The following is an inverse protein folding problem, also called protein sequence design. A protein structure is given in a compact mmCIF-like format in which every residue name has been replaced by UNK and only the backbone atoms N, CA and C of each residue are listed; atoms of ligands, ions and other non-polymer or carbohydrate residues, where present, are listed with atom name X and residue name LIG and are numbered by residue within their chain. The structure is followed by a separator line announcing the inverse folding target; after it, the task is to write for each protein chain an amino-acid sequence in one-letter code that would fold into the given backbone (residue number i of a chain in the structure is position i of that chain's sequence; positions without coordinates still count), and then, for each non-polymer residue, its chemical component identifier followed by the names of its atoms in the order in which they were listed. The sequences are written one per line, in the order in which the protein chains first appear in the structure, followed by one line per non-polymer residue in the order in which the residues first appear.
data_IF_602924678216
#
_entry.id   IF_602924678216
#
_cell.length_a   1.000
_cell.length_b   1.000
_cell.length_c   1.000
_cell.angle_alpha   90.00
_cell.angle_beta   90.00
_cell.angle_gamma   90.00
#
_symmetry.space_group_name_H-M   'P 1'
#
loop_
_entity.id
_entity.type
_entity.pdbx_description
1 polymer ?
#
# COMPACT_ATOMS: atom_id res chain seq x y z
N UNK A 1 -20.47 42.20 6.84
CA UNK A 1 -19.41 42.76 7.96
C UNK A 1 -18.15 42.42 7.88
N UNK A 2 -16.70 42.72 7.17
CA UNK A 2 -15.67 41.98 7.39
C UNK A 2 -14.98 41.88 8.43
N UNK A 3 -14.96 40.22 8.44
CA UNK A 3 -13.61 39.84 9.23
C UNK A 3 -12.78 38.88 8.95
N UNK A 4 -11.76 39.78 9.00
CA UNK A 4 -9.81 39.62 8.94
C UNK A 4 -9.93 37.83 8.61
N UNK A 5 -9.13 37.89 7.72
CA UNK A 5 -7.86 36.47 7.13
C UNK A 5 -6.67 37.05 7.92
N UNK A 6 -6.38 35.71 8.97
CA UNK A 6 -4.99 35.42 9.46
C UNK A 6 -4.56 34.73 9.26
N UNK A 7 -2.82 34.59 8.94
CA UNK A 7 -1.74 34.13 8.71
C UNK A 7 -0.93 33.07 9.89
N UNK A 8 -0.88 31.99 9.63
CA UNK A 8 0.01 31.10 10.79
C UNK A 8 1.60 30.21 10.16
N UNK A 9 2.50 30.55 10.35
CA UNK A 9 3.81 29.32 10.29
C UNK A 9 3.64 28.08 10.90
N UNK A 10 4.25 27.14 10.24
CA UNK A 10 4.31 25.85 10.66
C UNK A 10 5.36 25.12 10.32
N UNK A 11 6.49 24.87 11.00
CA UNK A 11 7.73 24.26 11.10
C UNK A 11 7.98 23.12 11.72
N UNK A 12 8.25 22.20 10.57
CA UNK A 12 8.97 20.74 11.05
C UNK A 12 10.69 20.75 11.80
N UNK A 13 10.52 20.07 12.49
CA UNK A 13 11.93 20.23 13.46
C UNK A 13 12.58 19.01 13.67
N UNK A 14 12.51 18.01 13.39
CA UNK A 14 13.00 16.74 13.81
C UNK A 14 12.67 15.38 12.67
N UNK A 15 13.30 15.47 11.59
CA UNK A 15 13.02 13.93 11.14
C UNK A 15 13.31 12.73 11.88
N UNK A 16 12.49 12.14 12.06
CA UNK A 16 13.03 10.56 12.57
C UNK A 16 13.55 10.05 11.02
N UNK A 17 14.13 8.89 11.99
CA UNK A 17 14.90 7.93 10.85
C UNK A 17 13.61 7.16 9.80
N UNK A 18 13.39 7.20 8.82
CA UNK A 18 12.92 6.52 8.20
C UNK A 18 13.05 5.15 7.96
N UNK A 19 12.73 4.20 7.38
CA UNK A 19 13.33 2.88 7.12
C UNK A 19 13.95 3.16 5.35
N UNK A 20 14.97 2.78 5.56
CA UNK A 20 15.52 3.14 4.04
C UNK A 20 14.94 2.60 2.97
N UNK A 21 14.26 3.74 2.42
CA UNK A 21 13.77 3.67 0.96
C UNK A 21 14.89 2.88 0.07
N UNK A 22 14.53 1.90 -0.62
CA UNK A 22 15.75 1.01 -1.59
C UNK A 22 15.52 2.15 -2.68
N UNK A 23 17.12 2.55 -2.98
CA UNK A 23 16.86 3.57 -3.72
C UNK A 23 16.51 3.32 -5.23
N UNK A 24 16.21 1.89 -5.33
CA UNK A 24 16.17 1.99 -6.83
C UNK A 24 14.35 2.11 -6.70
N UNK A 25 13.59 2.38 -5.54
CA UNK A 25 11.87 2.34 -5.63
C UNK A 25 11.25 1.18 -5.81
N UNK A 26 11.52 0.36 -5.52
CA UNK A 26 10.90 -0.95 -5.41
C UNK A 26 10.94 -1.42 -4.07
N UNK A 27 11.36 -0.93 -3.01
CA UNK A 27 11.25 -1.01 -1.35
C UNK A 27 12.17 -2.93 -1.27
N UNK A 28 11.23 -3.65 -1.28
CA UNK A 28 11.06 -5.38 -0.93
C UNK A 28 10.75 -5.82 -1.96
N UNK A 29 10.54 -5.41 -3.46
CA UNK A 29 10.14 -5.97 -4.67
C UNK A 29 12.03 -5.65 -5.44
N UNK A 30 11.97 -6.47 -6.48
CA UNK A 30 13.15 -6.42 -7.44
C UNK A 30 12.95 -6.39 -8.55
N UNK A 31 13.56 -5.08 -8.93
CA UNK A 31 13.60 -4.13 -9.92
C UNK A 31 14.37 -4.72 -11.16
N UNK A 32 13.65 -5.35 -12.79
CA UNK A 32 14.25 -5.44 -13.68
C UNK A 32 15.25 -4.57 -14.48
N UNK A 33 14.79 -3.66 -14.07
CA UNK A 33 16.07 -2.46 -14.06
C UNK A 33 15.48 -1.43 -16.10
N UNK A 34 14.47 -2.67 -16.40
CA UNK A 34 14.31 -1.92 -17.96
C UNK A 34 12.79 -0.87 -17.86
N UNK A 35 12.00 -0.90 -17.01
CA UNK A 35 10.53 -0.53 -17.57
C UNK A 35 9.73 0.17 -16.30
N UNK A 36 10.66 0.52 -15.00
CA UNK A 36 9.89 0.78 -13.62
C UNK A 36 9.03 -0.51 -13.42
N UNK A 37 9.06 -1.42 -13.34
CA UNK A 37 8.03 -2.51 -13.04
C UNK A 37 8.83 -3.24 -11.97
N UNK A 38 8.59 -4.01 -10.76
CA UNK A 38 9.24 -4.52 -9.33
C UNK A 38 8.50 -5.41 -9.16
N UNK A 39 8.98 -6.61 -8.90
CA UNK A 39 8.30 -8.27 -8.77
C UNK A 39 8.75 -8.53 -7.12
N UNK A 40 7.71 -9.23 -6.71
CA UNK A 40 8.26 -10.37 -5.65
C UNK A 40 7.70 -11.56 -5.95
N UNK A 41 8.47 -12.43 -5.39
CA UNK A 41 8.10 -13.99 -5.69
C UNK A 41 8.27 -14.50 -3.97
N UNK A 42 6.54 -14.69 -3.83
CA UNK A 42 6.21 -15.52 -2.34
C UNK A 42 6.34 -16.64 -2.06
N UNK A 43 7.06 -17.32 -1.49
CA UNK A 43 7.35 -19.09 -1.66
C UNK A 43 6.66 -19.80 -0.71
N UNK A 44 5.71 -18.76 0.06
CA UNK A 44 4.83 -19.92 0.78
C UNK A 44 3.24 -20.44 -0.52
N UNK A 45 2.77 -21.92 -0.37
CA UNK A 45 1.71 -21.86 -1.16
C UNK A 45 0.58 -21.88 -0.68
N UNK A 46 0.06 -20.57 -1.74
CA UNK A 46 -1.18 -20.17 -1.22
C UNK A 46 -2.21 -20.65 -2.67
N UNK A 47 -3.24 -20.30 -2.24
CA UNK A 47 -4.41 -20.43 -3.51
C UNK A 47 -4.23 -18.86 -4.37
N UNK A 48 -4.54 -19.50 -5.65
CA UNK A 48 -4.54 -18.20 -6.54
C UNK A 48 -5.54 -17.25 -6.09
N UNK A 49 -6.67 -16.92 -5.40
CA UNK A 49 -7.46 -15.87 -4.86
C UNK A 49 -6.97 -15.04 -3.60
N UNK A 50 -5.85 -16.22 -2.56
CA UNK A 50 -5.45 -15.73 -1.56
C UNK A 50 -4.60 -14.88 -1.98
N UNK A 51 -3.58 -15.65 -2.62
CA UNK A 51 -2.28 -15.11 -3.55
C UNK A 51 -2.72 -13.51 -4.11
N UNK A 52 -3.46 -13.21 -4.61
CA UNK A 52 -4.21 -12.23 -5.01
C UNK A 52 -4.82 -10.93 -3.92
N UNK A 53 -4.84 -11.43 -2.51
CA UNK A 53 -5.58 -10.74 -1.97
C UNK A 53 -4.37 -10.36 -1.07
N UNK A 54 -3.21 -11.03 -0.82
CA UNK A 54 -2.04 -11.30 -0.07
C UNK A 54 -0.90 -9.93 -1.09
N UNK A 55 -1.11 -10.31 -2.80
CA UNK A 55 -0.13 -8.94 -3.25
C UNK A 55 -0.63 -7.59 -3.22
N UNK A 56 -2.47 -7.88 -3.21
CA UNK A 56 -3.09 -6.60 -2.50
C UNK A 56 -2.72 -5.99 -1.40
N UNK A 57 -2.69 -6.69 -0.31
CA UNK A 57 -1.79 -6.22 0.97
C UNK A 57 -0.59 -5.66 1.14
N UNK A 58 0.31 -6.02 -0.07
CA UNK A 58 1.90 -5.13 -0.36
C UNK A 58 1.27 -3.66 -0.94
N UNK A 59 0.53 -3.34 -2.03
CA UNK A 59 0.09 -2.40 -2.33
C UNK A 59 0.35 -2.69 -3.93
N UNK A 60 0.17 -4.11 -4.73
CA UNK A 60 0.92 -4.74 -5.36
C UNK A 60 -0.20 -5.62 -6.31
N UNK A 61 0.15 -6.08 -6.76
CA UNK A 61 -1.43 -7.08 -8.21
C UNK A 61 -0.47 -8.73 -8.50
N UNK A 62 -1.23 -9.31 -8.04
CA UNK A 62 -0.68 -10.70 -9.08
C UNK A 62 -0.03 -10.45 -10.37
N UNK A 63 1.44 -10.65 -10.88
CA UNK A 63 2.36 -10.04 -11.52
C UNK A 63 1.52 -10.09 -13.08
N UNK A 64 1.56 -9.19 -13.88
CA UNK A 64 1.47 -9.11 -15.51
C UNK A 64 2.61 -9.38 -16.08
N UNK A 65 2.78 -10.08 -17.37
CA UNK A 65 3.94 -9.76 -17.70
C UNK A 65 3.70 -9.54 -19.52
N UNK A 66 4.71 -8.55 -19.94
CA UNK A 66 4.09 -7.91 -20.89
C UNK A 66 5.47 -8.27 -22.30
N UNK A 67 6.14 -8.48 -22.05
CA UNK A 67 7.62 -8.34 -22.89
C UNK A 67 8.14 -10.44 -22.30
N UNK A 68 9.17 -10.69 -23.43
CA UNK A 68 9.84 -11.80 -22.94
C UNK A 68 10.79 -11.59 -21.91
N UNK A 69 11.37 -10.62 -21.48
CA UNK A 69 12.46 -10.20 -20.65
C UNK A 69 11.61 -10.06 -19.43
N UNK A 70 10.47 -9.64 -19.33
CA UNK A 70 9.84 -9.64 -17.81
C UNK A 70 9.75 -11.13 -17.21
N UNK A 71 9.19 -11.65 -18.52
CA UNK A 71 8.72 -13.40 -18.57
C UNK A 71 10.07 -13.75 -18.08
N UNK A 72 11.14 -13.83 -18.71
CA UNK A 72 12.48 -14.36 -17.98
C UNK A 72 12.94 -13.64 -17.00
N UNK A 73 12.97 -12.96 -16.42
CA UNK A 73 13.32 -11.99 -15.00
C UNK A 73 12.46 -13.10 -13.78
N UNK A 74 11.14 -13.07 -14.09
CA UNK A 74 10.34 -13.41 -13.16
C UNK A 74 10.18 -14.94 -12.99
N UNK A 75 11.04 -15.46 -14.34
CA UNK A 75 11.09 -17.18 -14.32
C UNK A 75 12.32 -17.12 -12.95
N UNK A 76 13.74 -16.70 -13.44
CA UNK A 76 14.76 -16.54 -12.23
C UNK A 76 14.54 -16.20 -11.56
N UNK A 77 13.76 -15.10 -11.36
CA UNK A 77 13.08 -14.53 -9.77
C UNK A 77 12.47 -15.98 -8.99
N UNK A 78 11.81 -16.59 -9.72
CA UNK A 78 10.80 -17.42 -8.79
C UNK A 78 12.23 -18.81 -8.55
N UNK A 79 13.13 -19.39 -9.32
CA UNK A 79 13.71 -20.42 -9.45
C UNK A 79 15.12 -19.82 -8.19
N UNK A 80 15.33 -18.94 -8.16
CA UNK A 80 16.05 -18.30 -6.93
C UNK A 80 15.33 -18.16 -5.76
N UNK A 81 14.66 -17.99 -5.77
CA UNK A 81 13.93 -18.12 -4.63
C UNK A 81 13.42 -19.85 -4.08
N UNK A 82 13.43 -20.68 -4.58
CA UNK A 82 13.21 -21.98 -4.15
C UNK A 82 11.94 -22.29 -5.19
N UNK A 83 11.27 -21.34 -5.45
CA UNK A 83 9.91 -21.81 -6.81
C UNK A 83 10.22 -22.74 -7.78
N UNK A 84 10.18 -24.04 -7.79
CA UNK A 84 11.23 -24.89 -8.58
C UNK A 84 9.74 -25.26 -9.38
N UNK A 85 8.71 -25.47 -9.42
CA UNK A 85 7.38 -26.37 -9.57
C UNK A 85 6.30 -25.59 -9.92
N UNK A 86 6.98 -23.81 -10.60
CA UNK A 86 5.72 -23.39 -11.06
C UNK A 86 5.21 -22.51 -9.72
N UNK A 87 4.49 -21.42 -10.22
CA UNK A 87 4.36 -20.08 -9.60
C UNK A 87 2.91 -19.67 -10.02
N UNK A 88 2.14 -19.04 -9.54
CA UNK A 88 0.69 -18.28 -9.56
C UNK A 88 1.09 -16.75 -9.98
N UNK A 89 0.41 -16.34 -11.21
CA UNK A 89 0.64 -14.93 -11.48
C UNK A 89 -0.81 -14.17 -12.38
N UNK A 90 -0.98 -13.05 -12.83
CA UNK A 90 -2.08 -12.90 -12.69
C UNK A 90 -3.11 -12.70 -14.10
N UNK A 91 -2.79 -14.22 -14.73
CA UNK A 91 -3.60 -14.23 -15.68
C UNK A 91 -4.81 -14.57 -15.23
N UNK A 92 -6.39 -14.10 -16.05
CA UNK A 92 -7.23 -14.71 -15.79
C UNK A 92 -7.82 -15.15 -17.48
N UNK A 93 -8.63 -16.35 -16.76
CA UNK A 93 -8.76 -17.16 -18.20
C UNK A 93 -10.56 -17.54 -18.06
N UNK A 94 -11.50 -16.97 -18.91
CA UNK A 94 -12.96 -16.92 -18.82
C UNK A 94 -12.60 -17.86 -20.19
N UNK A 95 -13.15 -19.41 -19.87
CA UNK A 95 -12.96 -20.73 -20.82
C UNK A 95 -14.48 -20.77 -21.73
N UNK A 96 -15.12 -19.51 -22.03
CA UNK A 96 -16.11 -19.63 -22.88
C UNK A 96 -16.11 -18.44 -23.99
N UNK A 97 -14.35 -18.01 -24.36
CA UNK A 97 -14.43 -16.97 -25.20
C UNK A 97 -13.24 -16.77 -25.49
N UNK A 98 -12.39 -17.49 -25.18
CA UNK A 98 -10.94 -16.96 -25.01
C UNK A 98 -10.42 -15.67 -24.72
N UNK A 99 -11.18 -15.37 -23.76
CA UNK A 99 -10.38 -13.76 -22.99
C UNK A 99 -9.75 -14.12 -21.86
N UNK A 100 -8.61 -13.80 -22.34
CA UNK A 100 -7.74 -13.76 -21.47
C UNK A 100 -7.41 -11.75 -20.91
N UNK A 101 -7.16 -11.57 -19.44
CA UNK A 101 -6.57 -10.26 -19.04
C UNK A 101 -6.28 -10.66 -17.72
N UNK A 102 -5.33 -9.31 -17.37
CA UNK A 102 -4.31 -9.24 -16.69
C UNK A 102 -5.46 -9.08 -15.12
N UNK A 103 -5.05 -9.32 -14.13
CA UNK A 103 -5.53 -8.81 -12.69
C UNK A 103 -5.24 -7.46 -12.17
N UNK A 104 -4.06 -6.99 -12.87
CA UNK A 104 -3.88 -5.55 -12.76
C UNK A 104 -4.78 -4.92 -13.69
N UNK A 105 -5.19 -4.99 -15.01
CA UNK A 105 -6.17 -4.11 -15.63
C UNK A 105 -5.23 -4.04 -16.62
N UNK A 106 -3.48 -4.43 -16.94
CA UNK A 106 -3.08 -3.82 -17.92
C UNK A 106 -3.68 -4.72 -19.02
N UNK A 107 -2.67 -4.15 -20.16
CA UNK A 107 -2.63 -4.44 -21.42
C UNK A 107 -2.51 -6.21 -21.97
N UNK A 108 -3.69 -6.86 -22.39
CA UNK A 108 -2.82 -8.11 -22.61
C UNK A 108 -2.45 -8.25 -24.08
N UNK A 109 -0.82 -8.13 -23.71
CA UNK A 109 0.33 -7.48 -25.20
C UNK A 109 1.03 -8.46 -25.30
N UNK A 110 1.30 -9.95 -24.37
CA UNK A 110 1.66 -10.96 -24.28
C UNK A 110 1.43 -12.30 -23.75
N UNK A 111 2.02 -12.99 -24.45
CA UNK A 111 2.13 -14.55 -24.16
C UNK A 111 3.49 -15.58 -24.34
N UNK A 112 3.04 -16.13 -23.45
CA UNK A 112 4.20 -17.50 -23.56
C UNK A 112 3.18 -18.85 -23.32
N UNK A 113 2.32 -18.97 -23.59
CA UNK A 113 1.57 -20.48 -23.07
C UNK A 113 2.28 -21.49 -24.20
N UNK A 114 2.53 -22.75 -23.21
CA UNK A 114 2.67 -23.81 -23.56
C UNK A 114 1.86 -24.56 -24.83
N UNK A 115 2.41 -25.49 -25.59
CA UNK A 115 1.75 -25.68 -26.61
C UNK A 115 0.23 -26.68 -26.06
N UNK A 116 0.36 -27.38 -24.97
CA UNK A 116 -0.83 -28.60 -24.62
C UNK A 116 -2.16 -27.65 -24.30
N UNK A 117 -1.92 -26.08 -23.95
CA UNK A 117 -2.79 -25.18 -23.86
C UNK A 117 -3.43 -24.65 -24.06
N UNK A 118 -5.04 -24.45 -23.81
CA UNK A 118 -5.52 -25.32 -22.57
C UNK A 118 -5.50 -26.68 -22.23
N UNK A 119 -5.07 -27.58 -21.28
CA UNK A 119 -5.59 -28.59 -21.37
C UNK A 119 -6.99 -29.26 -20.48
N UNK A 120 -7.65 -30.16 -21.15
CA UNK A 120 -8.80 -30.48 -21.20
C UNK A 120 -9.17 -30.99 -19.26
N UNK A 121 -9.72 -30.13 -18.37
CA UNK A 121 -9.75 -30.25 -16.86
C UNK A 121 -8.78 -29.98 -16.34
N UNK A 122 -7.79 -29.16 -16.74
CA UNK A 122 -6.36 -29.23 -15.57
C UNK A 122 -6.59 -27.68 -14.63
N UNK A 123 -7.58 -26.87 -15.08
CA UNK A 123 -8.53 -25.94 -14.29
C UNK A 123 -8.80 -24.30 -15.24
N UNK A 124 -8.85 -23.33 -14.26
CA UNK A 124 -9.13 -22.19 -14.88
C UNK A 124 -8.24 -20.82 -14.39
N UNK A 125 -7.26 -21.27 -13.74
CA UNK A 125 -6.00 -20.30 -13.41
C UNK A 125 -4.88 -21.22 -14.36
N UNK A 126 -3.90 -19.65 -14.66
CA UNK A 126 -2.97 -20.14 -15.35
C UNK A 126 -1.28 -20.02 -14.44
N UNK A 127 -0.51 -20.88 -14.68
CA UNK A 127 0.83 -20.87 -13.99
C UNK A 127 1.70 -20.85 -14.79
N UNK A 128 3.03 -20.23 -14.46
CA UNK A 128 4.58 -20.09 -15.20
C UNK A 128 5.21 -21.68 -14.47
N UNK A 129 4.98 -22.53 -15.18
CA UNK A 129 6.38 -23.50 -14.95
C UNK A 129 7.90 -22.78 -14.83
N UNK A 130 8.45 -23.08 -14.24
CA UNK A 130 9.80 -22.48 -14.04
C UNK A 130 10.34 -22.95 -14.42
N UNK A 131 10.65 -24.54 -14.96
CA UNK A 131 11.09 -25.43 -15.56
C UNK A 131 11.48 -24.46 -16.88
N UNK A 132 10.60 -24.68 -17.92
CA UNK A 132 10.44 -23.94 -19.13
C UNK A 132 10.16 -22.60 -19.39
N UNK A 133 9.74 -22.06 -18.42
CA UNK A 133 9.07 -20.68 -18.35
C UNK A 133 7.51 -19.93 -19.01
N UNK A 134 7.49 -21.07 -19.93
CA UNK A 134 5.62 -21.32 -20.66
C UNK A 134 4.71 -21.54 -19.48
N UNK A 135 3.60 -21.14 -19.77
CA UNK A 135 2.69 -20.61 -19.36
C UNK A 135 1.18 -21.97 -19.29
N UNK A 136 1.37 -22.74 -18.71
CA UNK A 136 -0.11 -23.82 -18.40
C UNK A 136 -1.17 -23.38 -17.06
N UNK A 137 -2.35 -24.17 -17.77
CA UNK A 137 -3.56 -23.98 -16.84
C UNK A 137 -3.08 -24.99 -15.43
N UNK A 138 -3.64 -24.65 -14.58
CA UNK A 138 -3.87 -25.10 -13.32
C UNK A 138 -5.07 -24.80 -12.51
N UNK A 139 -5.54 -26.22 -11.60
CA UNK A 139 -6.23 -25.90 -10.59
C UNK A 139 -6.22 -24.57 -9.37
N UNK A 140 -7.05 -23.46 -9.54
CA UNK A 140 -7.26 -22.54 -8.46
C UNK A 140 -7.17 -22.43 -7.33
N UNK A 141 -7.71 -24.01 -7.14
CA UNK A 141 -7.34 -24.55 -5.50
C UNK A 141 -6.05 -24.87 -4.95
N UNK A 142 -5.40 -25.06 -6.41
CA UNK A 142 -3.84 -25.32 -5.82
C UNK A 142 -3.28 -24.58 -4.94
N UNK A 143 -1.76 -24.91 -4.28
CA UNK A 143 -1.41 -24.00 -3.58
C UNK A 143 -0.04 -24.48 -3.65
N UNK A 144 0.47 -22.85 -4.67
CA UNK A 144 1.72 -23.29 -4.92
C UNK A 144 2.16 -21.63 -4.81
N UNK A 145 3.41 -21.08 -4.84
CA UNK A 145 4.07 -19.75 -4.52
C UNK A 145 3.87 -18.61 -5.50
N UNK A 146 4.00 -17.71 -5.71
CA UNK A 146 3.29 -16.24 -5.94
C UNK A 146 3.84 -15.81 -6.65
N UNK A 147 4.02 -15.09 -7.70
CA UNK A 147 4.44 -13.70 -8.17
C UNK A 147 3.38 -12.68 -8.19
N UNK A 148 3.80 -11.66 -7.59
CA UNK A 148 3.33 -10.04 -7.25
C UNK A 148 4.30 -8.97 -7.87
N UNK A 149 3.31 -8.04 -8.30
CA UNK A 149 4.06 -7.38 -9.32
C UNK A 149 3.35 -5.47 -8.99
N UNK A 150 4.64 -4.63 -9.00
CA UNK A 150 3.56 -3.32 -8.86
C UNK A 150 4.67 -2.21 -9.71
N UNK A 151 4.14 -0.82 -9.95
CA UNK A 151 5.19 0.16 -10.77
C UNK A 151 6.10 0.72 -9.55
N UNK A 152 7.65 0.82 -10.10
CA UNK A 152 8.42 1.54 -9.21
C UNK A 152 7.83 3.14 -8.84
N UNK A 153 7.65 3.09 -7.10
CA UNK A 153 7.04 4.31 -6.51
C UNK A 153 8.38 5.15 -6.73
N UNK A 154 7.75 6.50 -7.89
CA UNK A 154 8.59 7.52 -7.62
C UNK A 154 8.96 7.76 -6.25
N UNK A 155 10.14 7.99 -6.04
CA UNK A 155 10.57 8.76 -4.60
C UNK A 155 9.94 10.50 -4.54
N UNK A 156 8.74 10.20 -4.39
CA UNK A 156 8.20 11.38 -4.26
C UNK A 156 8.65 11.51 -3.00
N UNK A 157 9.21 12.71 -2.58
CA UNK A 157 9.52 12.70 -1.26
C UNK A 157 8.16 13.22 -0.62
N UNK A 158 7.42 12.69 0.59
CA UNK A 158 6.38 13.33 0.55
C UNK A 158 6.58 14.17 1.32
N UNK A 159 5.93 15.37 0.76
CA UNK A 159 5.78 16.56 1.04
C UNK A 159 4.26 16.77 2.37
N UNK A 160 4.75 17.29 3.73
CA UNK A 160 3.41 17.64 4.35
C UNK A 160 3.10 18.45 3.66
N UNK A 161 2.29 18.65 3.65
CA UNK A 161 1.11 20.12 2.80
C UNK A 161 1.43 21.32 4.15
N UNK A 162 2.31 22.25 3.92
CA UNK A 162 2.98 23.07 4.23
C UNK A 162 2.21 24.06 4.57
N UNK A 163 0.52 24.50 4.11
CA UNK A 163 -0.28 25.35 4.37
C UNK A 163 -1.04 25.45 5.42
N UNK A 164 -1.22 26.52 5.89
CA UNK A 164 -1.57 26.97 7.58
C UNK A 164 -2.82 26.35 7.28
N UNK A 165 -3.32 25.15 7.73
CA UNK A 165 -5.06 25.19 7.82
C UNK A 165 -5.44 26.15 9.11
N UNK A 166 -6.62 26.35 8.98
CA UNK A 166 -7.71 27.09 9.80
C UNK A 166 -8.51 26.61 11.02
N UNK A 167 -8.75 27.13 12.14
CA UNK A 167 -9.59 26.35 12.94
C UNK A 167 -11.35 26.19 12.15
N UNK A 168 -11.45 25.15 11.64
CA UNK A 168 -12.62 24.59 11.44
C UNK A 168 -12.12 23.91 9.86
N UNK A 169 -11.31 23.59 9.79
CA UNK A 169 -10.92 23.13 8.44
C UNK A 169 -10.16 21.94 8.57
N UNK A 170 -10.82 20.60 7.75
CA UNK A 170 -10.73 19.25 8.15
C UNK A 170 -9.02 18.68 7.36
N UNK A 171 -8.21 18.55 8.81
CA UNK A 171 -7.00 18.15 8.07
C UNK A 171 -7.40 16.57 8.08
N UNK A 172 -6.63 16.43 7.24
CA UNK A 172 -6.67 14.77 6.82
C UNK A 172 -5.48 13.93 6.72
N UNK A 173 -5.10 12.90 7.10
CA UNK A 173 -3.85 11.57 6.64
C UNK A 173 -3.47 11.81 5.40
N UNK A 174 -2.58 11.84 5.03
CA UNK A 174 -1.73 11.91 3.31
C UNK A 174 -2.37 10.62 2.62
N UNK A 175 -2.79 10.62 1.53
CA UNK A 175 -3.59 9.74 1.11
C UNK A 175 -5.33 9.54 1.16
N UNK A 176 -5.72 9.94 1.95
CA UNK A 176 -7.42 10.10 2.37
C UNK A 176 -8.29 10.63 1.02
N UNK A 177 -9.03 10.00 1.00
CA UNK A 177 -9.73 9.23 1.60
C UNK A 177 -9.17 7.49 1.14
N UNK A 178 -8.22 7.48 0.07
CA UNK A 178 -7.73 6.57 -0.62
C UNK A 178 -6.80 5.36 -0.05
N UNK A 179 -6.12 5.85 0.59
CA UNK A 179 -4.70 5.58 1.40
C UNK A 179 -4.53 6.04 2.77
N UNK A 180 -4.11 4.96 3.63
CA UNK A 180 -4.30 5.65 4.68
C UNK A 180 -2.50 4.69 5.10
N UNK A 181 -2.16 4.44 4.46
CA UNK A 181 -0.29 3.88 4.74
C UNK A 181 0.81 4.84 5.20
N UNK A 182 0.70 6.04 5.10
CA UNK A 182 1.39 7.35 4.62
C UNK A 182 1.45 8.12 6.37
N UNK A 183 2.47 7.44 7.08
CA UNK A 183 2.09 8.47 8.93
C UNK A 183 2.35 9.74 8.42
N UNK A 184 1.80 10.52 9.38
CA UNK A 184 1.72 12.15 9.69
C UNK A 184 2.12 12.39 10.92
N UNK A 185 2.30 13.34 11.31
CA UNK A 185 2.90 14.42 12.05
C UNK A 185 2.14 15.49 12.23
N UNK A 186 0.84 15.53 13.19
CA UNK A 186 0.50 17.09 12.77
C UNK A 186 0.62 17.75 13.95
N UNK A 187 0.80 19.00 14.43
CA UNK A 187 1.35 20.03 15.49
C UNK A 187 0.16 21.46 15.63
N UNK A 188 -1.10 21.03 16.15
CA UNK A 188 -2.01 22.33 16.51
C UNK A 188 -1.67 22.78 17.54
N UNK A 189 -1.96 24.45 17.26
CA UNK A 189 -1.22 25.39 18.07
C UNK A 189 -2.09 26.49 18.30
N UNK A 190 -2.78 26.45 20.06
CA UNK A 190 -3.64 27.90 19.97
C UNK A 190 -2.84 28.68 20.55
N UNK A 191 -4.11 30.08 20.35
CA UNK A 191 -3.31 31.07 21.05
C UNK A 191 -2.97 31.08 22.67
N UNK A 192 -2.30 31.57 23.09
CA UNK A 192 -1.32 31.89 24.71
C UNK A 192 -3.01 31.66 25.29
N UNK A 193 -2.84 30.95 26.39
CA UNK A 193 -4.60 31.18 26.82
C UNK A 193 -5.36 29.58 26.98
N UNK A 194 -5.17 30.00 25.28
CA UNK A 194 -6.61 28.91 24.68
C UNK A 194 -6.12 27.58 24.64
N UNK A 195 -7.26 26.13 24.74
CA UNK A 195 -7.00 24.71 24.37
C UNK A 195 -7.26 24.61 23.06
N UNK A 196 -6.51 23.07 22.57
CA UNK A 196 -6.67 22.94 21.33
C UNK A 196 -8.22 22.13 21.60
N UNK A 197 -9.12 21.79 20.66
CA UNK A 197 -10.23 20.77 20.66
C UNK A 197 -10.26 20.15 19.30
N UNK A 198 -10.18 18.78 19.30
CA UNK A 198 -9.79 18.34 18.02
C UNK A 198 -11.43 17.11 18.08
N UNK A 199 -12.08 17.15 16.71
CA UNK A 199 -12.92 16.50 16.68
C UNK A 199 -12.75 14.65 15.30
N UNK A 200 -12.40 13.80 15.90
CA UNK A 200 -11.82 13.07 14.99
C UNK A 200 -13.05 11.76 14.64
N UNK A 201 -12.62 11.84 13.43
CA UNK A 201 -13.03 10.79 12.48
C UNK A 201 -12.28 10.33 12.13
N UNK A 202 -11.95 8.69 12.55
CA UNK A 202 -10.65 7.86 12.32
C UNK A 202 -11.60 6.49 11.73
N UNK A 203 -10.91 5.86 10.43
CA UNK A 203 -10.72 4.33 10.21
C UNK A 203 -9.33 3.80 10.26
N UNK A 204 -9.32 3.10 11.53
CA UNK A 204 -8.14 2.01 11.22
C UNK A 204 -8.17 0.75 11.70
N UNK A 205 -6.90 0.43 11.04
CA UNK A 205 -6.92 -1.30 11.27
C UNK A 205 -6.41 -1.60 12.80
N UNK A 206 -7.68 -2.00 13.64
CA UNK A 206 -7.16 -2.19 15.14
C UNK A 206 -6.11 -3.43 15.38
N UNK A 207 -5.59 -3.56 14.76
CA UNK A 207 -4.13 -4.55 15.08
C UNK A 207 -2.77 -3.78 15.12
N UNK A 208 -2.81 -2.60 14.08
CA UNK A 208 -1.64 -2.18 13.80
C UNK A 208 -1.95 -0.82 13.49
N UNK A 209 -2.43 0.11 13.21
CA UNK A 209 -2.80 1.48 12.91
C UNK A 209 -3.25 2.39 14.14
N UNK A 210 -2.56 3.39 14.37
CA UNK A 210 -2.66 3.64 15.89
C UNK A 210 -3.07 5.85 15.37
N UNK A 211 -3.89 6.07 15.93
CA UNK A 211 -3.90 7.62 15.53
C UNK A 211 -3.35 8.12 17.61
N UNK A 212 -2.58 8.98 17.57
CA UNK A 212 -1.69 8.72 18.83
C UNK A 212 -2.08 10.52 19.13
N UNK A 213 -2.48 10.79 20.51
CA UNK A 213 -2.88 12.52 21.08
C UNK A 213 -1.62 12.73 21.87
N UNK A 214 -0.69 13.65 22.09
CA UNK A 214 0.23 13.93 22.52
C UNK A 214 -0.41 15.66 23.31
N UNK A 215 -0.21 16.21 24.52
CA UNK A 215 -0.18 17.22 25.14
C UNK A 215 1.03 17.82 25.26
N UNK A 216 1.35 19.33 24.28
CA UNK A 216 2.48 19.77 24.18
C UNK A 216 3.09 18.94 23.19
N UNK A 217 4.63 19.57 22.67
CA UNK A 217 5.61 19.30 21.48
C UNK A 217 6.15 17.99 21.72
N UNK A 218 7.44 18.02 22.82
CA UNK A 218 8.34 16.77 23.20
C UNK A 218 8.37 16.64 24.36
N UNK A 219 8.12 15.20 24.59
CA UNK A 219 8.53 14.31 26.30
C UNK A 219 6.78 14.80 26.84
N UNK A 220 5.73 15.18 26.05
CA UNK A 220 4.17 15.47 25.82
C UNK A 220 3.33 14.46 26.77
N UNK A 221 2.60 14.33 27.57
CA UNK A 221 1.43 13.24 28.11
C UNK A 221 1.11 12.88 26.58
N UNK A 222 1.34 11.60 27.12
CA UNK A 222 0.06 10.96 26.07
C UNK A 222 -1.42 11.13 26.87
N UNK A 223 -2.34 11.69 25.45
CA UNK A 223 -3.90 11.96 26.21
C UNK A 223 -4.45 11.09 25.28
N UNK A 224 -4.21 10.33 24.49
CA UNK A 224 -5.00 9.32 23.94
C UNK A 224 -3.86 8.14 22.87
N UNK A 225 -4.75 7.06 22.78
CA UNK A 225 -3.91 6.03 21.60
C UNK A 225 -4.97 5.34 21.29
N UNK A 226 -5.49 6.10 19.83
CA UNK A 226 -7.03 5.46 19.22
C UNK A 226 -6.39 4.53 18.41
N UNK A 227 -7.62 3.16 18.12
CA UNK A 227 -7.39 2.89 17.03
C UNK A 227 -9.02 2.32 16.48
N UNK A 228 -9.06 1.29 15.69
CA UNK A 228 -10.47 0.91 15.25
C UNK A 228 -11.15 1.86 14.27
N UNK A 229 -12.52 1.92 14.16
CA UNK A 229 -13.38 2.64 13.53
C UNK A 229 -14.22 3.83 14.50
N UNK A 230 -13.64 5.32 14.99
CA UNK A 230 -14.57 6.05 15.65
C UNK A 230 -15.07 7.53 14.81
N UNK A 231 -16.41 7.36 15.29
CA UNK A 231 -16.50 8.71 14.72
C UNK A 231 -17.30 9.99 15.60
N UNK A 232 -16.67 11.22 15.43
CA UNK A 232 -17.04 12.62 16.34
C UNK A 232 -16.53 12.40 17.53
N UNK A 233 -15.18 11.85 17.88
CA UNK A 233 -14.80 11.68 19.29
C UNK A 233 -14.05 13.04 19.50
N UNK A 234 -14.57 13.70 20.41
CA UNK A 234 -13.98 15.09 21.00
C UNK A 234 -12.64 14.42 21.80
N UNK A 235 -11.09 15.21 21.99
CA UNK A 235 -9.96 15.71 22.76
C UNK A 235 -9.53 16.97 22.93
N UNK A 236 -9.77 16.71 23.55
CA UNK A 236 -8.63 18.76 24.35
C UNK A 236 -7.70 18.55 25.12
N UNK A 237 -6.52 19.39 24.70
CA UNK A 237 -5.44 19.39 25.19
C UNK A 237 -5.81 20.25 26.42
N UNK A 238 -4.56 19.87 27.03
CA UNK A 238 -3.86 20.85 28.62
C UNK A 238 -3.69 21.87 28.72
N UNK A 239 -2.53 21.80 27.52
CA UNK A 239 -1.98 23.38 27.15
C UNK A 239 -2.59 23.59 25.94
N UNK A 240 -1.52 24.54 25.42
CA UNK A 240 -2.14 25.69 23.85
C UNK A 240 -1.73 24.48 22.74
N UNK A 241 -1.01 23.63 22.67
CA UNK A 241 -0.32 23.05 21.87
C UNK A 241 -1.09 21.07 21.94
N UNK A 242 -1.26 20.93 20.89
CA UNK A 242 -1.76 19.44 20.54
C UNK A 242 -0.66 18.78 19.40
N UNK A 243 -0.01 17.32 19.83
CA UNK A 243 0.22 16.95 18.42
C UNK A 243 -0.65 15.85 18.33
N UNK A 244 -0.70 15.49 17.20
CA UNK A 244 -1.12 14.06 16.60
C UNK A 244 -0.86 13.26 15.78
N UNK A 245 -0.01 12.05 16.03
CA UNK A 245 0.70 11.10 15.33
C UNK A 245 -0.61 10.24 14.96
N UNK A 246 -0.53 10.20 13.16
CA UNK A 246 -0.90 9.31 12.46
C UNK A 246 0.09 7.99 12.02
N UNK A 247 -0.23 6.63 13.02
CA UNK A 247 0.87 5.96 12.64
C UNK A 247 0.63 4.50 12.25
N UNK A 248 0.40 4.23 10.81
CA UNK A 248 0.12 3.41 10.18
C UNK A 248 1.23 1.99 10.28
N UNK A 249 0.61 0.85 10.64
CA UNK A 249 1.45 -0.50 10.49
C UNK A 249 0.96 -1.08 10.07
N UNK A 250 0.07 -1.17 8.42
CA UNK A 250 -0.63 -2.34 7.68
C UNK A 250 -1.63 -1.93 6.73
N UNK A 251 -1.18 -0.12 6.21
CA UNK A 251 -2.86 0.46 5.99
C UNK A 251 -2.77 0.40 4.37
N UNK A 252 -3.76 -1.02 4.56
CA UNK A 252 -4.36 -1.18 3.03
C UNK A 252 -6.04 -1.78 3.96
N UNK A 253 -6.89 -0.89 2.88
CA UNK A 253 -7.72 -1.27 3.37
C UNK A 253 -8.84 -0.89 4.39
N UNK A 254 -7.90 0.89 4.59
CA UNK A 254 -8.96 1.70 5.79
C UNK A 254 -8.29 3.06 5.10
N UNK A 255 -9.38 4.59 5.52
CA UNK A 255 -9.67 5.96 4.95
C UNK A 255 -8.50 6.37 5.62
N UNK A 256 -8.03 5.88 7.10
CA UNK A 256 -7.39 7.13 7.93
C UNK A 256 -7.71 8.13 8.48
N UNK A 257 -7.15 9.11 8.81
CA UNK A 257 -7.89 10.30 9.76
C UNK A 257 -7.92 11.55 9.15
N UNK A 258 -9.65 12.01 9.35
CA UNK A 258 -9.93 12.99 9.26
C UNK A 258 -9.96 14.08 10.47
N UNK A 259 -9.73 15.11 11.04
CA UNK A 259 -9.48 15.55 12.04
C UNK A 259 -9.84 16.84 11.86
#
# INVERSE_FOLDING_TARGET
CYTNLYEFNIFCTTQLQQPVRSADGCDSFEDDNEDGICYQVGTTAETWQEAQLNCKKLGANLASIHNPQENTFLRRLAVSKGAVNGIFFGVTFSGKSADFGWEDLTEWDYENFDQEFPMPGAGSCVIMDTSTGQWTDADCSEKLPVACVREQRAVVNPICITNSEKEGEIITSPGFPFSASIPCDFSLTAEVGKKVELIILLEANTCCDFLVLYDDFIGGNMIANITGEMCNVTYTSSTNIMRVSWLPNGGVNVRGVAV
#
